data_IF_902927320011
#
_entry.id   IF_902927320011
#
_cell.length_a   1.000
_cell.length_b   1.000
_cell.length_c   1.000
_cell.angle_alpha   90.00
_cell.angle_beta   90.00
_cell.angle_gamma   90.00
#
_symmetry.space_group_name_H-M   'P 1'
#
loop_
_entity.id
_entity.type
_entity.pdbx_description
1 polymer ?
#
# COMPACT_ATOMS: atom_id res chain seq x y z
N UNK A 1 -10.59 20.79 -0.36
CA UNK A 1 -9.44 20.53 0.64
C UNK A 1 -9.06 19.15 0.04
N UNK A 2 -7.74 18.20 -0.03
CA UNK A 2 -7.33 16.79 -0.37
C UNK A 2 -7.79 16.24 0.67
N UNK A 3 -8.51 15.82 0.72
CA UNK A 3 -9.50 14.74 2.07
C UNK A 3 -8.75 13.61 1.31
N UNK A 4 -7.18 13.64 1.12
CA UNK A 4 -6.81 12.55 1.06
C UNK A 4 -6.95 11.11 1.87
N UNK A 5 -6.75 9.81 1.40
CA UNK A 5 -7.89 8.95 2.55
C UNK A 5 -6.83 8.77 3.51
N UNK A 6 -7.60 8.61 5.44
CA UNK A 6 -6.49 8.32 6.22
C UNK A 6 -5.58 7.02 6.07
N UNK A 7 -4.88 7.39 6.99
CA UNK A 7 -3.97 5.98 7.05
C UNK A 7 -4.78 4.74 7.42
N UNK A 8 -5.60 4.89 7.80
CA UNK A 8 -6.61 3.23 7.86
C UNK A 8 -7.66 2.97 6.75
N UNK A 9 -7.92 4.20 6.01
CA UNK A 9 -8.49 3.65 4.64
C UNK A 9 -7.64 2.90 3.94
N UNK A 10 -6.06 3.51 3.96
CA UNK A 10 -5.01 3.31 2.92
C UNK A 10 -4.49 1.97 3.73
N UNK A 11 -4.48 1.28 4.87
CA UNK A 11 -4.30 0.03 5.04
C UNK A 11 -5.65 -0.67 4.84
N UNK A 12 -6.98 -0.41 5.12
CA UNK A 12 -7.92 -1.05 4.63
C UNK A 12 -7.73 -1.77 3.33
N UNK A 13 -7.44 -0.33 2.04
CA UNK A 13 -7.63 -0.51 1.21
C UNK A 13 -6.34 -1.73 0.54
N UNK A 14 -5.04 -1.71 1.50
CA UNK A 14 -4.09 -2.64 1.54
C UNK A 14 -4.20 -3.80 1.33
N UNK A 15 -5.36 -4.20 2.41
CA UNK A 15 -5.39 -5.34 3.00
C UNK A 15 -6.75 -5.82 1.54
N UNK A 16 -7.63 -5.41 1.22
CA UNK A 16 -8.29 -6.01 -0.19
C UNK A 16 -7.32 -6.36 -1.15
N UNK A 17 -6.22 -5.78 -1.56
CA UNK A 17 -5.57 -6.25 -2.63
C UNK A 17 -4.59 -7.05 -2.22
N UNK A 18 -4.56 -7.49 -0.57
CA UNK A 18 -3.33 -8.72 0.01
C UNK A 18 -4.72 -9.79 -0.27
N UNK A 19 -5.58 -9.54 0.27
CA UNK A 19 -6.71 -11.02 0.27
C UNK A 19 -7.58 -10.94 -0.58
N UNK A 20 -7.18 -10.19 -1.75
CA UNK A 20 -7.99 -10.46 -3.10
C UNK A 20 -9.85 -10.24 -3.06
N UNK A 21 -9.92 -9.17 -1.52
CA UNK A 21 -11.99 -8.81 -1.18
C UNK A 21 -12.31 -8.14 -1.81
N UNK A 22 -12.91 -8.75 -2.94
CA UNK A 22 -13.81 -8.08 -4.09
C UNK A 22 -13.13 -7.37 -5.18
N UNK A 23 -11.63 -7.67 -5.23
CA UNK A 23 -10.59 -7.08 -6.15
C UNK A 23 -9.54 -8.57 -6.69
N UNK A 24 -9.36 -8.01 -7.91
CA UNK A 24 -8.11 -9.13 -8.02
C UNK A 24 -6.87 -8.52 -6.68
N UNK A 25 -6.32 -10.11 -6.51
CA UNK A 25 -5.15 -9.99 -5.71
C UNK A 25 -3.90 -9.83 -6.13
N UNK A 26 -3.26 -8.27 -5.42
CA UNK A 26 -2.60 -7.93 -5.77
C UNK A 26 -1.14 -7.63 -4.96
N UNK A 27 -0.11 -8.20 -4.79
CA UNK A 27 0.56 -7.83 -3.83
C UNK A 27 1.63 -6.36 -4.00
N UNK A 28 1.46 -6.15 -5.30
CA UNK A 28 1.95 -4.97 -5.73
C UNK A 28 1.32 -3.76 -5.28
N UNK A 29 0.22 -3.82 -5.78
CA UNK A 29 -1.09 -2.74 -5.06
C UNK A 29 -0.92 -2.61 -3.31
N UNK A 30 -0.73 -3.53 -3.06
CA UNK A 30 -1.35 -4.04 -1.28
C UNK A 30 -0.43 -3.05 -0.94
N UNK A 31 0.95 -3.43 -1.40
CA UNK A 31 2.50 -3.16 -0.13
C UNK A 31 2.29 -1.08 -0.87
N UNK A 32 2.01 -0.75 -1.78
CA UNK A 32 1.89 0.27 -2.63
C UNK A 32 0.93 1.12 -1.20
N UNK A 33 -0.33 0.38 -0.95
CA UNK A 33 -1.08 1.40 -0.12
C UNK A 33 -0.45 0.88 1.25
N UNK A 34 -0.55 0.04 1.54
CA UNK A 34 0.71 -0.46 3.18
C UNK A 34 1.32 1.17 3.52
N UNK A 35 2.74 1.28 2.14
CA UNK A 35 3.37 2.30 2.07
C UNK A 35 2.90 3.73 1.86
N UNK A 36 1.50 4.05 1.59
CA UNK A 36 0.83 5.40 1.87
C UNK A 36 0.43 5.39 3.01
N UNK A 37 -0.45 4.72 3.72
CA UNK A 37 -0.54 4.04 4.94
C UNK A 37 0.64 4.81 6.30
N UNK A 38 1.62 3.63 6.17
CA UNK A 38 3.02 3.90 6.72
C UNK A 38 3.61 5.45 7.10
N UNK A 39 3.66 5.86 5.88
CA UNK A 39 4.04 7.35 5.08
C UNK A 39 3.30 8.51 6.38
N UNK A 40 2.03 8.33 6.67
CA UNK A 40 0.75 8.81 7.80
C UNK A 40 0.63 8.54 8.94
N UNK A 41 1.83 7.36 9.64
CA UNK A 41 1.72 7.26 10.64
C UNK A 41 1.28 5.49 11.01
N UNK A 42 1.19 5.05 10.31
CA UNK A 42 0.06 3.65 10.82
C UNK A 42 0.59 2.69 11.00
N UNK A 43 1.14 1.98 12.01
CA UNK A 43 2.11 1.09 12.36
C UNK A 43 1.70 -0.37 12.25
N UNK A 44 0.41 -0.42 12.08
CA UNK A 44 0.18 -1.88 11.36
C UNK A 44 0.53 -1.79 9.79
N UNK A 45 0.18 -0.52 8.74
CA UNK A 45 0.83 -0.41 7.55
C UNK A 45 2.17 -0.96 7.46
N UNK A 46 3.21 -0.51 8.38
CA UNK A 46 4.05 -0.64 8.41
C UNK A 46 4.66 -2.13 8.60
N UNK A 47 4.23 -2.62 9.40
CA UNK A 47 3.96 -4.36 9.38
C UNK A 47 3.88 -5.29 8.38
N UNK A 48 2.60 -4.58 8.12
CA UNK A 48 2.04 -5.75 6.61
C UNK A 48 2.99 -5.35 5.15
N UNK A 49 3.51 -3.97 5.49
CA UNK A 49 4.29 -4.00 4.15
C UNK A 49 5.86 -4.57 4.51
N UNK A 50 6.37 -4.56 5.07
CA UNK A 50 7.68 -5.05 5.76
C UNK A 50 7.34 -6.69 5.64
N UNK A 51 6.14 -7.37 6.21
CA UNK A 51 5.98 -8.89 5.76
C UNK A 51 5.51 -8.68 4.47
N UNK A 52 5.23 -8.36 3.38
CA UNK A 52 4.68 -8.56 2.02
C UNK A 52 6.01 -7.92 1.62
N UNK A 53 6.31 -7.33 1.62
CA UNK A 53 8.63 -7.38 1.18
C UNK A 53 9.40 -8.50 1.42
N UNK A 54 8.67 -9.56 2.00
CA UNK A 54 9.59 -10.73 2.51
C UNK A 54 9.14 -11.55 1.07
N UNK A 55 8.12 -11.37 0.82
CA UNK A 55 7.34 -12.14 -0.27
C UNK A 55 7.71 -11.89 -2.31
N UNK A 56 7.31 -10.33 -1.54
CA UNK A 56 7.63 -9.89 -2.92
C UNK A 56 9.34 -9.75 -3.55
N UNK A 57 9.17 -9.29 -4.85
CA UNK A 57 10.89 -9.84 -5.49
C UNK A 57 10.82 -8.02 -5.67
N UNK A 58 12.27 -8.13 -5.41
CA UNK A 58 12.64 -6.38 -5.63
C UNK A 58 11.62 -5.89 -7.02
N UNK A 59 11.85 -6.54 -8.01
CA UNK A 59 10.71 -5.61 -9.27
C UNK A 59 9.35 -5.28 -8.81
N UNK A 60 8.73 -6.23 -7.92
CA UNK A 60 7.70 -5.87 -7.65
C UNK A 60 7.75 -4.88 -6.06
N UNK A 61 8.42 -4.93 -5.64
CA UNK A 61 8.54 -3.89 -4.44
C UNK A 61 8.94 -1.91 -5.10
N UNK A 62 9.81 -2.17 -6.09
CA UNK A 62 10.09 -1.22 -6.88
C UNK A 62 8.75 -0.52 -7.68
N UNK A 63 7.96 -1.31 -8.26
CA UNK A 63 7.10 -0.73 -8.94
C UNK A 63 5.71 -0.39 -7.77
N UNK A 64 5.98 -1.37 -6.70
CA UNK A 64 4.85 -0.41 -5.85
C UNK A 64 4.90 0.89 -4.97
N UNK A 65 6.25 1.39 -5.18
CA UNK A 65 7.15 2.60 -4.65
C UNK A 65 7.10 3.06 -5.45
N UNK A 66 7.20 3.05 -6.88
CA UNK A 66 6.93 3.75 -8.04
C UNK A 66 5.60 4.45 -7.84
N UNK A 67 4.49 3.69 -7.94
CA UNK A 67 2.91 3.78 -8.19
C UNK A 67 2.72 4.67 -6.83
N UNK A 68 2.98 4.75 -5.38
CA UNK A 68 2.63 4.70 -4.05
C UNK A 68 3.28 6.62 -4.87
N UNK A 69 4.80 6.68 -5.00
CA UNK A 69 5.28 8.32 -5.31
C UNK A 69 3.97 8.35 -6.39
N UNK A 70 3.75 8.05 -7.56
CA UNK A 70 2.98 8.45 -8.17
C UNK A 70 1.73 9.30 -7.93
N UNK A 71 0.96 8.38 -6.93
CA UNK A 71 -0.29 8.59 -6.31
C UNK A 71 -0.37 9.80 -5.55
N UNK A 72 0.99 10.32 -4.48
CA UNK A 72 1.27 11.28 -3.85
C UNK A 72 1.39 12.34 -4.61
N UNK A 73 2.32 12.45 -6.00
CA UNK A 73 1.74 13.90 -7.35
C UNK A 73 1.06 13.94 -7.62
N UNK A 74 -0.58 13.01 -8.11
CA UNK A 74 -1.45 13.13 -8.05
C UNK A 74 -2.89 13.57 -7.14
N UNK A 75 -2.43 13.36 -5.82
CA UNK A 75 -3.57 13.87 -4.88
C UNK A 75 -2.98 14.74 -3.47
#
# INVERSE_FOLDING_TARGET
MPHTASADELLALGLKYCFGRGVSQSYVEAHKWFNLAAMKGNENAKSYRCELAREMSASEIAEAQRQARAWMTLH
#
